data_IF_706611697070
#
_entry.id   IF_706611697070
#
_cell.length_a   1.000
_cell.length_b   1.000
_cell.length_c   1.000
_cell.angle_alpha   90.00
_cell.angle_beta   90.00
_cell.angle_gamma   90.00
#
_symmetry.space_group_name_H-M   'P 1'
#
loop_
_entity.id
_entity.type
_entity.pdbx_description
1 polymer ?
#
# COMPACT_ATOMS: atom_id res chain seq x y z
N UNK A 1 -18.25 2.84 -14.86
CA UNK A 1 -16.97 3.43 -14.20
C UNK A 1 -16.36 2.97 -14.99
N UNK A 2 -15.14 3.91 -15.17
CA UNK A 2 -13.97 3.71 -15.88
C UNK A 2 -13.09 2.70 -15.74
N UNK A 3 -12.34 1.37 -16.40
CA UNK A 3 -11.57 0.60 -15.56
C UNK A 3 -10.43 0.99 -15.20
N UNK A 4 -9.96 1.20 -13.99
CA UNK A 4 -8.67 1.32 -13.18
C UNK A 4 -7.51 0.80 -13.94
N UNK A 5 -6.60 1.50 -14.82
CA UNK A 5 -5.62 1.31 -15.36
C UNK A 5 -4.27 1.41 -14.16
N UNK A 6 -3.99 0.10 -14.11
CA UNK A 6 -3.09 -0.79 -13.76
C UNK A 6 -2.04 -0.90 -14.80
N UNK A 7 -0.33 -0.19 -14.44
CA UNK A 7 0.85 -0.31 -14.82
C UNK A 7 1.93 -0.83 -14.06
N UNK A 8 3.12 -1.78 -14.62
CA UNK A 8 4.16 -2.26 -13.80
C UNK A 8 4.69 -1.08 -14.19
N UNK A 9 5.13 -0.49 -12.83
CA UNK A 9 6.38 0.73 -12.85
C UNK A 9 7.89 -0.52 -12.56
N UNK A 10 8.70 0.07 -13.60
CA UNK A 10 9.52 -0.33 -13.62
C UNK A 10 10.95 -0.23 -12.78
N UNK A 11 11.64 -1.15 -12.01
CA UNK A 11 12.17 -0.54 -11.08
C UNK A 11 11.17 -0.62 -9.54
N UNK A 12 10.34 -0.36 -9.49
CA UNK A 12 9.19 -0.47 -8.29
C UNK A 12 9.33 -2.11 -8.42
N UNK A 13 9.75 -2.29 -6.64
CA UNK A 13 9.80 -3.86 -5.88
C UNK A 13 9.40 -3.44 -4.65
N UNK A 14 8.81 -4.65 -3.56
CA UNK A 14 8.36 -4.97 -2.55
C UNK A 14 9.03 -6.08 -1.78
N UNK A 15 10.36 -6.14 -0.98
CA UNK A 15 10.72 -7.05 -0.40
C UNK A 15 10.63 -7.17 1.34
N UNK A 16 10.20 -7.90 1.86
CA UNK A 16 10.07 -8.43 2.91
C UNK A 16 11.56 -8.57 3.56
N UNK A 17 11.61 -7.58 4.88
CA UNK A 17 12.26 -7.73 5.88
C UNK A 17 12.49 -8.41 6.91
N UNK A 18 11.34 -8.74 7.78
CA UNK A 18 11.05 -8.92 9.06
C UNK A 18 9.80 -8.87 8.84
N UNK A 19 9.15 -9.95 10.40
CA UNK A 19 7.65 -9.65 11.00
C UNK A 19 7.89 -10.74 12.16
N UNK A 20 6.27 -9.86 12.31
CA UNK A 20 5.92 -11.07 13.68
C UNK A 20 4.10 -11.14 13.65
N UNK A 21 3.70 -12.14 13.89
CA UNK A 21 2.44 -12.53 14.34
C UNK A 21 2.66 -12.84 15.86
N UNK A 22 1.47 -11.86 16.31
CA UNK A 22 1.40 -11.81 18.31
C UNK A 22 -0.35 -12.03 18.07
N UNK A 23 -0.57 -12.70 19.49
CA UNK A 23 -1.54 -12.49 19.92
C UNK A 23 -1.79 -11.83 21.14
N UNK A 24 -2.87 -10.61 21.32
CA UNK A 24 -3.35 -10.37 22.49
C UNK A 24 -4.59 -10.11 23.02
N UNK A 25 -4.70 -11.40 24.26
CA UNK A 25 -5.42 -12.16 24.48
C UNK A 25 -6.65 -11.03 25.28
N UNK A 26 -5.89 -10.18 26.02
CA UNK A 26 -6.74 -9.22 26.85
C UNK A 26 -7.70 -8.35 25.89
N UNK A 27 -7.25 -7.75 24.54
CA UNK A 27 -7.79 -7.66 23.41
C UNK A 27 -8.52 -8.20 22.54
N UNK A 28 -8.31 -9.05 22.74
CA UNK A 28 -9.13 -10.80 22.18
C UNK A 28 -8.46 -10.36 20.14
N UNK A 29 -7.36 -10.19 20.08
CA UNK A 29 -6.59 -9.98 18.88
C UNK A 29 -5.66 -10.61 18.24
N UNK A 30 -5.49 -10.80 16.72
CA UNK A 30 -4.55 -11.25 16.85
C UNK A 30 -3.88 -10.22 15.70
N UNK A 31 -2.47 -9.63 15.89
CA UNK A 31 -1.93 -8.63 15.32
C UNK A 31 -0.82 -9.34 14.53
N UNK A 32 -0.60 -8.81 13.01
CA UNK A 32 1.12 -8.89 12.53
C UNK A 32 1.47 -7.48 12.59
N UNK A 33 3.25 -7.84 12.58
CA UNK A 33 3.80 -6.46 12.23
C UNK A 33 5.00 -6.92 11.02
N UNK A 34 4.64 -6.07 10.07
CA UNK A 34 5.47 -6.21 9.03
C UNK A 34 6.65 -5.25 8.53
N UNK A 35 7.91 -5.70 8.17
CA UNK A 35 8.67 -4.39 7.62
C UNK A 35 9.03 -4.61 6.57
N UNK A 36 9.00 -3.81 5.44
CA UNK A 36 9.30 -4.32 4.01
C UNK A 36 10.41 -2.58 3.42
N UNK A 37 11.09 -3.33 2.78
CA UNK A 37 11.90 -2.14 1.94
C UNK A 37 10.90 -2.05 0.24
N UNK A 38 10.89 -0.82 -0.06
CA UNK A 38 9.92 -0.47 -0.76
C UNK A 38 11.24 0.20 -1.99
N UNK A 39 10.87 -0.14 -2.81
CA UNK A 39 11.79 0.38 -4.26
C UNK A 39 11.27 1.45 -5.13
N UNK A 40 11.84 2.48 -5.49
CA UNK A 40 11.43 3.05 -6.68
C UNK A 40 12.49 3.56 -7.35
N UNK A 41 12.34 3.58 -8.77
CA UNK A 41 13.09 4.46 -9.56
C UNK A 41 12.70 5.47 -9.88
N UNK A 42 13.06 6.63 -9.79
CA UNK A 42 12.50 8.25 -10.06
C UNK A 42 12.29 8.18 -11.41
N UNK A 43 13.56 8.10 -11.74
CA UNK A 43 13.92 8.79 -13.31
C UNK A 43 12.42 7.42 -13.98
N UNK A 44 12.54 6.26 -14.28
CA UNK A 44 11.17 5.45 -14.63
C UNK A 44 9.56 5.73 -14.13
N UNK A 45 9.73 5.95 -12.78
CA UNK A 45 8.37 7.05 -12.57
C UNK A 45 8.30 8.19 -13.00
N UNK A 46 8.98 8.67 -13.13
CA UNK A 46 8.88 10.14 -13.86
C UNK A 46 8.77 9.98 -15.15
N UNK A 47 9.49 9.34 -15.70
CA UNK A 47 8.70 9.45 -17.55
C UNK A 47 7.60 8.49 -18.12
N UNK A 48 7.20 7.47 -16.69
CA UNK A 48 5.91 7.18 -16.93
C UNK A 48 4.86 8.29 -16.67
N UNK A 49 4.63 8.42 -15.48
CA UNK A 49 4.03 9.65 -14.85
C UNK A 49 3.92 10.53 -16.55
N UNK A 50 4.60 11.24 -16.90
CA UNK A 50 4.89 12.39 -17.78
C UNK A 50 4.03 11.36 -19.01
N UNK A 51 3.89 10.40 -19.50
CA UNK A 51 3.48 9.87 -20.60
C UNK A 51 2.48 9.83 -20.23
N UNK A 52 1.31 9.60 -19.28
CA UNK A 52 0.30 10.05 -18.99
C UNK A 52 -0.43 11.29 -18.53
N UNK A 53 0.07 12.10 -18.08
CA UNK A 53 0.10 13.59 -17.63
C UNK A 53 1.65 14.25 -17.61
N UNK A 54 1.68 14.98 -19.25
CA UNK A 54 2.77 16.02 -19.18
C UNK A 54 3.00 16.89 -17.83
N UNK A 55 4.27 16.90 -17.56
CA UNK A 55 4.64 17.68 -16.62
C UNK A 55 3.90 17.52 -15.27
N UNK A 56 3.63 16.13 -14.89
CA UNK A 56 2.92 15.49 -13.83
C UNK A 56 3.34 16.08 -12.62
N UNK A 57 4.35 16.24 -11.75
CA UNK A 57 5.30 16.99 -10.44
C UNK A 57 5.16 18.51 -10.87
N UNK A 58 4.81 19.06 -12.16
CA UNK A 58 5.04 20.68 -11.60
C UNK A 58 3.83 20.97 -11.73
N UNK A 59 2.48 20.28 -11.77
CA UNK A 59 1.28 20.58 -11.22
C UNK A 59 0.75 20.64 -9.48
N UNK A 60 0.48 21.91 -9.77
CA UNK A 60 0.13 22.23 -7.91
C UNK A 60 -1.32 21.45 -7.48
N UNK A 61 -2.00 21.45 -8.56
CA UNK A 61 -3.36 20.26 -8.10
C UNK A 61 -3.29 18.88 -8.31
N UNK A 62 -2.49 18.40 -9.23
CA UNK A 62 -1.93 17.24 -8.97
C UNK A 62 -1.70 16.45 -7.14
N UNK A 63 -2.09 15.24 -7.88
CA UNK A 63 -2.11 14.37 -6.51
C UNK A 63 -1.59 13.22 -6.72
N UNK A 64 -1.00 12.43 -5.58
CA UNK A 64 -0.26 11.18 -5.94
C UNK A 64 -1.41 10.14 -4.30
N UNK A 65 -1.44 8.94 -4.24
CA UNK A 65 -2.05 8.28 -3.07
C UNK A 65 -1.78 7.08 -3.35
N UNK A 66 -0.73 6.64 -1.91
CA UNK A 66 -0.04 5.51 -2.18
C UNK A 66 -1.02 4.56 -1.77
N UNK A 67 -1.09 3.17 -2.59
CA UNK A 67 -1.82 1.76 -2.44
C UNK A 67 -1.06 0.92 -1.60
N UNK A 68 -1.24 0.81 -0.61
CA UNK A 68 -0.39 -0.11 0.66
C UNK A 68 -1.33 -0.81 1.60
N UNK A 69 -1.92 -1.63 0.99
CA UNK A 69 -2.79 -3.33 1.01
C UNK A 69 -1.83 -3.75 1.89
N UNK A 70 -2.04 -4.31 3.01
CA UNK A 70 -1.48 -4.89 4.18
C UNK A 70 -0.48 -4.41 4.36
N UNK A 71 -0.27 -2.95 4.62
CA UNK A 71 0.45 -2.07 5.23
C UNK A 71 0.15 -0.95 5.77
N UNK A 72 -1.04 0.07 5.05
CA UNK A 72 -1.67 0.92 5.93
C UNK A 72 -2.75 1.36 4.69
N UNK A 73 -3.30 2.13 5.68
CA UNK A 73 -4.86 2.06 4.60
C UNK A 73 -4.72 4.22 4.61
N UNK A 74 -4.27 4.77 3.39
CA UNK A 74 -4.33 6.02 3.29
C UNK A 74 -5.45 6.22 2.49
N UNK A 75 -6.16 7.07 3.50
CA UNK A 75 -8.05 7.58 3.04
C UNK A 75 -8.18 8.62 1.97
N UNK A 76 -6.85 9.93 1.32
CA UNK A 76 -6.81 10.82 0.43
C UNK A 76 -5.63 10.98 -0.22
N UNK A 77 -5.56 11.57 -1.06
CA UNK A 77 -4.80 11.91 -2.44
C UNK A 77 -4.52 12.95 -1.63
N UNK A 78 -3.11 12.80 -1.54
CA UNK A 78 -1.73 14.30 -1.18
C UNK A 78 -1.24 15.16 -2.40
N UNK A 79 -2.10 16.13 -2.42
CA UNK A 79 -1.84 16.93 -3.22
C UNK A 79 -0.09 17.71 -3.37
N UNK A 80 0.47 17.98 -4.13
CA UNK A 80 1.82 18.46 -4.61
C UNK A 80 1.55 20.01 -3.85
N UNK A 81 0.96 20.67 -4.40
CA UNK A 81 0.61 21.88 -3.72
C UNK A 81 2.23 22.95 -3.82
N UNK A 82 2.88 23.16 -2.85
CA UNK A 82 4.26 23.76 -2.61
C UNK A 82 5.31 22.76 -3.16
N UNK A 83 5.43 21.44 -2.88
CA UNK A 83 6.24 20.53 -3.19
C UNK A 83 6.18 20.82 -4.98
N UNK A 84 5.29 21.09 -5.42
CA UNK A 84 5.11 21.07 -7.46
C UNK A 84 6.05 22.20 -7.93
N UNK A 85 6.96 21.12 -8.77
CA UNK A 85 8.23 22.03 -9.29
C UNK A 85 9.38 21.39 -8.50
N UNK A 86 9.49 20.93 -7.50
CA UNK A 86 10.38 20.79 -6.30
C UNK A 86 10.39 19.26 -6.20
N UNK A 87 9.64 18.09 -6.53
CA UNK A 87 9.81 17.01 -6.52
C UNK A 87 10.93 16.16 -7.41
N UNK A 88 12.30 16.40 -7.45
CA UNK A 88 13.48 16.10 -7.97
C UNK A 88 14.42 14.40 -7.83
N UNK A 89 13.61 14.21 -6.57
CA UNK A 89 14.49 12.63 -6.08
C UNK A 89 12.81 11.79 -5.45
N UNK A 90 13.57 10.50 -5.02
CA UNK A 90 12.53 9.64 -3.98
C UNK A 90 12.27 10.04 -2.91
N UNK A 91 13.35 11.08 -2.78
CA UNK A 91 12.86 11.38 -1.11
C UNK A 91 11.89 12.02 -1.36
N UNK A 92 12.34 13.45 -1.67
CA UNK A 92 11.44 14.77 -1.87
C UNK A 92 9.82 14.03 -2.42
N UNK A 93 9.73 12.58 -3.23
CA UNK A 93 8.73 12.35 -3.90
C UNK A 93 8.02 11.59 -2.34
N UNK A 94 9.06 10.50 -1.51
CA UNK A 94 8.13 9.86 -0.08
C UNK A 94 7.68 10.67 0.55
N UNK A 95 8.63 12.36 1.06
CA UNK A 95 8.18 13.46 1.80
C UNK A 95 6.03 13.62 1.59
N UNK A 96 5.68 13.52 0.34
CA UNK A 96 4.81 13.93 -0.27
C UNK A 96 3.50 13.04 0.58
N UNK A 97 3.56 12.11 0.81
CA UNK A 97 2.59 10.37 1.08
C UNK A 97 3.29 9.64 2.67
N UNK A 98 4.31 10.50 3.30
CA UNK A 98 4.92 9.60 4.34
C UNK A 98 4.29 9.87 6.05
N UNK A 99 3.49 10.89 5.70
CA UNK A 99 3.19 11.47 6.82
C UNK A 99 2.05 10.92 7.77
N UNK A 100 1.97 10.56 8.81
CA UNK A 100 1.04 9.30 9.59
C UNK A 100 -0.25 10.00 9.46
N UNK A 101 -0.32 11.83 9.27
CA UNK A 101 -1.62 11.96 9.65
C UNK A 101 -2.51 11.55 8.03
N UNK A 102 -2.38 10.70 7.23
CA UNK A 102 -3.23 10.49 6.15
C UNK A 102 -3.18 9.07 6.12
N UNK A 103 -3.23 8.50 7.05
CA UNK A 103 -3.55 7.16 7.64
C UNK A 103 -4.39 7.14 8.32
N UNK A 104 -5.73 5.93 8.31
CA UNK A 104 -6.19 6.08 9.33
C UNK A 104 -6.02 4.98 10.00
N UNK A 105 -6.41 4.69 11.47
CA UNK A 105 -6.25 3.48 12.31
C UNK A 105 -7.75 3.51 12.75
N UNK A 106 -8.62 3.45 12.46
CA UNK A 106 -9.95 2.99 12.70
C UNK A 106 -10.28 1.10 12.24
N UNK A 107 -10.83 0.98 13.29
CA UNK A 107 -11.40 -0.31 12.78
C UNK A 107 -12.40 -0.44 11.89
N UNK A 108 -12.43 -1.47 10.84
CA UNK A 108 -13.29 -1.99 9.53
C UNK A 108 -14.60 -2.66 10.64
N UNK A 109 -15.60 -1.73 9.85
CA UNK A 109 -16.77 -3.26 10.20
C UNK A 109 -16.95 -4.21 10.04
N UNK A 110 -18.00 -5.04 10.25
CA UNK A 110 -18.05 -6.71 9.73
C UNK A 110 -17.41 -7.43 10.50
N UNK A 111 -18.15 -9.19 10.38
CA UNK A 111 -17.61 -9.95 11.37
C UNK A 111 -16.22 -10.17 11.85
N UNK A 112 -15.56 -9.83 10.53
CA UNK A 112 -14.03 -9.97 11.07
C UNK A 112 -13.94 -8.46 10.42
N UNK A 113 -12.91 -7.80 12.16
CA UNK A 113 -13.05 -6.52 12.05
C UNK A 113 -11.34 -6.46 11.77
N UNK A 114 -10.54 -5.35 10.85
CA UNK A 114 -9.03 -5.43 10.73
C UNK A 114 -9.32 -3.97 11.10
N UNK A 115 -7.94 -3.29 11.80
CA UNK A 115 -7.42 -2.27 12.05
C UNK A 115 -5.69 -2.04 11.62
N UNK A 116 -5.71 -1.12 10.31
CA UNK A 116 -4.88 -0.60 9.99
C UNK A 116 -4.07 -0.03 11.38
N UNK A 117 -2.65 -0.25 11.46
CA UNK A 117 -1.98 0.88 12.47
C UNK A 117 -1.67 2.28 11.50
N UNK A 118 -1.09 2.62 12.16
CA UNK A 118 -0.43 4.50 11.06
C UNK A 118 1.00 3.76 11.13
N UNK A 119 1.66 3.33 9.55
CA UNK A 119 2.76 2.50 9.14
C UNK A 119 3.95 3.72 9.99
N UNK A 120 5.26 3.49 10.05
CA UNK A 120 5.88 4.33 10.24
C UNK A 120 7.29 4.03 8.83
N UNK A 121 7.27 4.93 8.73
CA UNK A 121 8.29 5.09 7.54
C UNK A 121 9.75 5.65 7.72
N UNK A 122 10.93 5.17 7.02
CA UNK A 122 12.23 5.56 7.25
C UNK A 122 13.17 5.13 5.63
N UNK A 123 13.93 6.25 5.59
CA UNK A 123 14.89 6.08 4.11
C UNK A 123 16.23 5.08 5.45
N UNK A 124 16.67 4.25 4.58
CA UNK A 124 17.66 2.89 4.64
C UNK A 124 18.01 2.90 3.65
N UNK A 125 19.46 3.45 3.21
CA UNK A 125 20.36 3.17 2.52
C UNK A 125 19.57 4.03 0.89
N UNK A 126 19.05 4.74 1.08
CA UNK A 126 18.44 5.12 -0.33
C UNK A 126 16.85 4.52 -0.63
N UNK A 127 16.10 3.54 0.05
CA UNK A 127 15.12 3.02 -0.04
C UNK A 127 14.27 3.61 1.04
N UNK A 128 13.08 3.04 0.82
CA UNK A 128 11.76 3.82 1.75
C UNK A 128 11.80 2.32 2.49
N UNK A 129 12.04 2.52 3.93
CA UNK A 129 11.53 1.21 4.43
C UNK A 129 10.11 1.40 5.05
N UNK A 130 9.16 0.49 5.30
CA UNK A 130 7.93 0.66 6.41
C UNK A 130 7.56 -0.56 6.95
N UNK A 131 7.19 0.06 8.22
CA UNK A 131 6.61 -1.05 9.55
C UNK A 131 5.26 -0.49 9.51
N UNK A 132 4.65 -2.02 9.30
CA UNK A 132 3.43 -1.51 9.40
C UNK A 132 2.95 -2.41 10.11
N UNK A 133 1.58 -2.31 10.77
CA UNK A 133 1.08 -3.44 12.02
C UNK A 133 -0.41 -3.20 11.34
N UNK A 134 -1.15 -4.62 11.31
CA UNK A 134 -2.14 -4.79 11.40
C UNK A 134 -3.00 -5.80 12.94
N UNK A 135 -4.41 -5.09 13.48
CA UNK A 135 -4.86 -5.65 13.92
C UNK A 135 -5.85 -6.87 13.44
N UNK A 136 -6.61 -7.88 13.76
CA UNK A 136 -7.68 -8.39 13.51
C UNK A 136 -8.39 -9.20 14.79
N UNK A 137 -9.79 -9.12 14.81
CA UNK A 137 -10.72 -9.28 16.35
C UNK A 137 -12.31 -10.23 15.27
N UNK A 138 -12.79 -10.23 16.05
CA UNK A 138 -14.32 -10.45 16.06
C UNK A 138 -14.77 -9.59 16.20
N UNK A 139 -16.36 -9.07 15.84
CA UNK A 139 -17.18 -7.68 15.95
C UNK A 139 -17.98 -8.14 17.25
N UNK A 140 -17.58 -9.58 17.36
CA UNK A 140 -18.84 -9.62 18.26
C UNK A 140 -18.01 -9.95 19.62
N UNK A 141 -16.67 -9.84 19.60
CA UNK A 141 -15.73 -9.56 20.49
C UNK A 141 -15.46 -11.77 20.93
N UNK A 142 -15.65 -12.44 20.04
CA UNK A 142 -15.08 -13.99 20.28
C UNK A 142 -14.03 -14.04 20.54
N UNK A 143 -13.33 -15.03 20.77
CA UNK A 143 -11.74 -15.69 20.71
C UNK A 143 -11.41 -15.58 19.40
N UNK A 144 -10.43 -14.80 19.16
CA UNK A 144 -10.23 -15.15 17.31
C UNK A 144 -8.57 -16.27 17.47
N UNK A 145 -8.71 -16.98 16.15
CA UNK A 145 -7.37 -17.86 16.19
C UNK A 145 -6.97 -17.47 14.76
N UNK A 146 -5.87 -18.53 14.71
CA UNK A 146 -4.87 -17.91 13.47
C UNK A 146 -5.66 -19.00 11.84
N UNK A 147 -6.46 -19.45 12.80
CA UNK A 147 -7.01 -20.29 11.26
C UNK A 147 -8.14 -19.24 10.90
N UNK A 148 -8.66 -18.32 11.87
CA UNK A 148 -9.47 -17.22 11.02
C UNK A 148 -9.29 -16.48 10.20
N UNK A 149 -7.67 -15.97 10.44
CA UNK A 149 -6.91 -14.77 9.85
C UNK A 149 -7.00 -14.91 8.01
N UNK A 150 -7.46 -14.01 7.42
CA UNK A 150 -7.19 -14.40 5.98
C UNK A 150 -6.13 -14.38 5.15
N UNK A 151 -6.31 -14.55 3.58
CA UNK A 151 -4.90 -14.09 2.94
C UNK A 151 -4.76 -12.38 2.75
N UNK A 152 -3.82 -11.90 3.03
CA UNK A 152 -2.98 -10.86 3.70
C UNK A 152 -2.14 -10.10 2.24
N UNK A 153 -2.60 -9.64 1.13
CA UNK A 153 -1.92 -9.18 0.12
C UNK A 153 -0.99 -7.96 0.69
N UNK A 154 -0.07 -7.75 0.08
CA UNK A 154 1.13 -6.61 0.32
C UNK A 154 1.22 -5.62 -0.80
N UNK A 155 0.39 -4.54 -1.45
CA UNK A 155 0.44 -3.96 -2.32
C UNK A 155 1.97 -2.62 -2.02
N UNK A 156 2.20 -2.48 -3.23
CA UNK A 156 3.32 -1.13 -3.36
C UNK A 156 2.65 -0.47 -4.68
N UNK A 157 2.07 0.19 -4.53
CA UNK A 157 1.52 1.08 -6.30
C UNK A 157 1.45 2.55 -5.21
N UNK A 158 1.62 3.28 -6.93
CA UNK A 158 1.48 5.27 -6.43
C UNK A 158 -0.20 5.08 -7.55
N UNK A 159 -0.92 5.87 -6.93
CA UNK A 159 -2.33 5.95 -7.87
C UNK A 159 -2.24 7.28 -8.05
N UNK A 160 -2.09 7.71 -9.52
CA UNK A 160 -1.87 9.12 -9.73
C UNK A 160 -3.29 9.84 -9.86
N UNK A 161 -3.27 10.96 -9.65
CA UNK A 161 -4.43 11.63 -9.85
C UNK A 161 -4.37 12.80 -10.76
N UNK A 162 -4.39 13.32 -11.95
CA UNK A 162 -4.56 14.86 -12.99
C UNK A 162 -5.70 15.61 -11.71
N UNK A 163 -4.92 16.60 -11.10
CA UNK A 163 -5.98 17.50 -10.78
C UNK A 163 -7.27 18.66 -12.03
N UNK A 164 -7.97 18.90 -11.89
CA UNK A 164 -9.43 19.44 -12.56
C UNK A 164 -8.86 21.12 -11.86
N UNK A 165 -8.90 22.33 -12.64
CA UNK A 165 -9.65 23.37 -11.59
C UNK A 165 -11.35 23.69 -11.62
N UNK A 166 -12.02 24.08 -10.30
CA UNK A 166 -13.05 23.78 -9.71
C UNK A 166 -14.33 23.96 -11.18
N UNK A 167 -14.27 24.60 -12.27
CA UNK A 167 -15.26 25.11 -12.98
C UNK A 167 -16.08 23.87 -14.09
N UNK A 168 -16.50 23.16 -12.97
CA UNK A 168 -18.05 22.22 -14.44
C UNK A 168 -17.90 21.25 -14.33
N UNK A 169 -17.06 20.47 -14.18
CA UNK A 169 -16.47 18.89 -14.59
C UNK A 169 -16.25 18.11 -13.61
N UNK A 170 -16.54 16.81 -13.36
CA UNK A 170 -16.49 15.52 -12.96
C UNK A 170 -15.12 15.44 -12.17
N UNK A 171 -15.53 14.87 -10.94
CA UNK A 171 -14.37 14.68 -9.76
C UNK A 171 -13.03 14.08 -10.20
N UNK A 172 -12.43 14.63 -9.25
CA UNK A 172 -10.86 14.43 -10.10
C UNK A 172 -10.51 12.52 -9.92
N UNK A 173 -10.06 11.64 -10.99
CA UNK A 173 -9.99 10.53 -11.07
C UNK A 173 -8.86 10.14 -11.36
N UNK A 174 -8.60 8.99 -10.60
CA UNK A 174 -7.06 7.94 -10.92
C UNK A 174 -7.38 7.92 -12.58
N UNK A 175 -5.74 8.49 -13.11
CA UNK A 175 -5.84 8.62 -14.26
C UNK A 175 -4.75 7.03 -14.58
N UNK A 176 -3.86 6.63 -13.60
CA UNK A 176 -3.20 5.37 -13.75
C UNK A 176 -2.78 4.90 -12.42
N UNK A 177 -2.52 3.51 -12.08
CA UNK A 177 -1.82 2.88 -11.02
C UNK A 177 -0.76 2.57 -11.56
N UNK A 178 0.67 2.69 -10.85
CA UNK A 178 2.05 2.77 -11.18
C UNK A 178 1.97 1.10 -10.02
N UNK A 179 2.55 0.68 -9.90
CA UNK A 179 2.74 -0.47 -8.82
C UNK A 179 3.91 -1.57 -9.45
N UNK A 180 4.08 -2.68 -8.76
CA UNK A 180 5.48 -3.65 -8.84
C UNK A 180 5.16 -4.80 -9.49
N UNK A 181 3.53 -5.07 -9.48
CA UNK A 181 3.26 -6.24 -9.73
C UNK A 181 3.32 -6.08 -11.56
N UNK A 182 2.95 -7.57 -11.96
CA UNK A 182 2.53 -7.39 -13.69
C UNK A 182 1.47 -7.01 -13.82
N UNK A 183 0.71 -6.88 -14.52
CA UNK A 183 -0.50 -6.19 -14.98
C UNK A 183 -1.50 -6.84 -15.15
N UNK A 184 -1.39 -8.31 -15.37
CA UNK A 184 -2.31 -9.87 -16.01
C UNK A 184 -2.57 -9.98 -14.27
N UNK A 185 -3.54 -10.43 -14.48
CA UNK A 185 -4.28 -11.32 -13.41
C UNK A 185 -3.81 -12.46 -12.91
N UNK A 186 -3.98 -13.15 -11.68
CA UNK A 186 -3.92 -14.54 -11.24
C UNK A 186 -4.32 -15.38 -10.30
N UNK A 187 -5.36 -15.98 -9.86
CA UNK A 187 -5.73 -16.46 -8.93
C UNK A 187 -5.42 -17.26 -7.83
N UNK A 188 -5.09 -16.84 -7.04
CA UNK A 188 -4.39 -17.18 -5.74
C UNK A 188 -5.25 -17.67 -4.42
N UNK A 189 -5.52 -18.16 -3.73
CA UNK A 189 -6.64 -18.64 -2.77
C UNK A 189 -7.58 -18.12 -2.83
N UNK A 190 -8.59 -18.34 -3.94
CA UNK A 190 -9.80 -17.61 -4.49
C UNK A 190 -9.40 -16.17 -4.67
N UNK A 191 -8.33 -15.26 -4.31
CA UNK A 191 -8.07 -14.19 -5.01
C UNK A 191 -7.83 -13.56 -6.10
N UNK A 192 -8.42 -12.76 -6.49
CA UNK A 192 -7.61 -12.44 -8.11
C UNK A 192 -6.48 -11.50 -7.57
N UNK A 193 -5.46 -11.45 -8.14
CA UNK A 193 -3.89 -10.32 -7.52
C UNK A 193 -3.35 -10.58 -8.42
N UNK A 194 -2.76 -9.04 -8.93
CA UNK A 194 -2.01 -9.15 -9.76
C UNK A 194 -0.84 -9.87 -9.70
N UNK A 195 0.05 -10.55 -10.57
CA UNK A 195 0.86 -11.72 -11.12
C UNK A 195 2.17 -10.68 -10.14
N UNK A 196 2.82 -11.65 -9.54
CA UNK A 196 4.42 -10.99 -8.42
C UNK A 196 3.11 -10.45 -7.27
N UNK A 197 2.41 -10.08 -6.80
CA UNK A 197 2.07 -9.88 -5.66
C UNK A 197 2.21 -10.26 -4.48
N UNK A 198 2.97 -9.95 -3.51
CA UNK A 198 3.38 -10.36 -2.28
C UNK A 198 2.52 -10.46 -1.66
N UNK A 199 2.20 -11.59 -0.72
CA UNK A 199 1.13 -12.42 0.12
C UNK A 199 1.41 -13.35 1.18
N UNK A 200 0.32 -13.42 1.69
CA UNK A 200 0.89 -14.66 3.22
C UNK A 200 -0.45 -15.30 3.03
N UNK A 201 -0.78 -16.51 3.56
CA UNK A 201 -1.77 -17.51 3.92
C UNK A 201 -2.05 -17.17 5.50
N UNK A 202 -2.79 -16.36 6.09
CA UNK A 202 -3.35 -16.21 7.31
C UNK A 202 -3.38 -17.06 8.49
N UNK A 203 -4.13 -18.35 8.15
CA UNK A 203 -4.72 -18.93 8.32
C UNK A 203 -3.54 -20.35 8.33
N UNK A 204 -2.49 -19.97 7.37
CA UNK A 204 -1.21 -21.03 7.27
C UNK A 204 -0.04 -20.76 8.34
N UNK A 205 -0.28 -19.27 9.31
CA UNK A 205 1.02 -19.00 9.76
C UNK A 205 0.97 -19.41 11.51
N UNK A 206 1.37 -19.19 12.20
CA UNK A 206 1.78 -19.46 13.62
C UNK A 206 2.51 -18.18 14.19
N UNK A 207 2.11 -18.23 15.10
CA UNK A 207 2.68 -17.01 16.30
C UNK A 207 3.70 -17.20 16.66
N UNK A 208 5.08 -16.05 16.74
CA UNK A 208 6.11 -16.08 16.74
C UNK A 208 6.49 -15.34 15.29
N UNK A 209 7.59 -15.28 14.80
CA UNK A 209 8.59 -14.69 13.95
C UNK A 209 7.78 -14.92 12.47
N UNK A 210 7.39 -14.00 11.53
CA UNK A 210 7.22 -14.49 10.33
C UNK A 210 8.42 -14.32 8.84
N UNK A 211 8.80 -15.43 8.99
CA UNK A 211 9.80 -16.24 7.89
C UNK A 211 9.35 -15.37 6.34
N UNK A 212 10.42 -15.08 5.43
CA UNK A 212 10.61 -15.19 4.07
C UNK A 212 9.70 -16.25 3.53
N UNK A 213 10.03 -17.56 3.66
CA UNK A 213 9.49 -18.84 2.88
C UNK A 213 7.76 -18.43 3.29
N UNK A 214 7.05 -17.91 4.50
CA UNK A 214 5.67 -17.17 4.19
C UNK A 214 5.16 -15.95 3.69
N UNK A 215 6.37 -15.32 3.30
CA UNK A 215 5.77 -14.59 2.55
C UNK A 215 5.93 -14.75 0.70
N UNK A 216 4.22 -15.36 0.21
CA UNK A 216 4.58 -15.88 -1.17
C UNK A 216 3.96 -14.88 -1.95
N UNK A 217 4.58 -15.14 -3.55
CA UNK A 217 4.40 -14.28 -4.43
C UNK A 217 2.99 -15.40 -5.42
N UNK A 218 2.24 -14.40 -5.73
CA UNK A 218 0.97 -14.62 -6.73
C UNK A 218 1.50 -14.84 -7.98
N UNK A 219 1.34 -16.18 -8.61
CA UNK A 219 1.82 -17.04 -10.19
C UNK A 219 0.83 -17.39 -10.63
#
# INVERSE_FOLDING_TARGET
MAEREYRKLQGMALEFVSGVLEEDRLERTISYSATFDMTLDFTHFVQMANAYVPGYLNGPINAIRPELDGLGYHYAYNYFFGAAGNIGDNRALFDVFTSPRYYMDQWSSGGLEECYHKPQFSVVDGRLQVVSRKDFRWENKREINVEDLPVIRFQWALNLMLGHDLSGQKAPSTIVVLGYAEEDFVEVEGLQMHRGTRYMVGKALHLGPIHKEQILTAR
#
